data_IF_645770999998
#
_entry.id   IF_645770999998
#
_cell.length_a   1.000
_cell.length_b   1.000
_cell.length_c   1.000
_cell.angle_alpha   90.00
_cell.angle_beta   90.00
_cell.angle_gamma   90.00
#
_symmetry.space_group_name_H-M   'P 1'
#
loop_
_entity.id
_entity.type
_entity.pdbx_description
1 polymer ?
#
# COMPACT_ATOMS: atom_id res chain seq x y z
N UNK A 1 -35.94 9.33 7.87
CA UNK A 1 -34.81 8.88 6.27
C UNK A 1 -34.44 7.81 7.27
N UNK A 2 -33.78 7.02 6.72
CA UNK A 2 -32.44 6.05 7.34
C UNK A 2 -31.67 6.90 7.01
N UNK A 3 -30.28 7.21 8.64
CA UNK A 3 -29.08 7.50 8.32
C UNK A 3 -28.53 6.95 7.27
N UNK A 4 -27.90 6.91 6.10
CA UNK A 4 -27.16 6.09 5.71
C UNK A 4 -25.77 5.77 6.56
N UNK A 5 -25.37 4.84 6.95
CA UNK A 5 -24.23 4.36 7.54
C UNK A 5 -23.17 4.76 7.23
N UNK A 6 -22.31 5.55 7.85
CA UNK A 6 -21.21 6.31 7.35
C UNK A 6 -19.95 5.11 6.81
N UNK A 7 -19.64 5.58 5.86
CA UNK A 7 -18.47 4.21 5.60
C UNK A 7 -17.17 4.49 6.34
N UNK A 8 -16.19 3.63 6.60
CA UNK A 8 -15.09 3.66 7.60
C UNK A 8 -13.97 3.00 6.52
N UNK A 9 -12.98 4.32 6.89
CA UNK A 9 -11.48 4.18 5.77
C UNK A 9 -10.56 4.14 7.42
N UNK A 10 -9.39 3.11 6.96
CA UNK A 10 -8.36 3.29 7.90
C UNK A 10 -7.13 2.94 6.65
N UNK A 11 -5.83 4.08 7.38
CA UNK A 11 -4.53 4.83 6.58
C UNK A 11 -4.12 4.26 7.06
N UNK A 12 -2.76 3.63 6.95
CA UNK A 12 -1.27 3.58 7.77
C UNK A 12 -0.52 4.27 7.48
N UNK A 13 0.18 4.71 8.57
CA UNK A 13 1.42 6.20 8.29
C UNK A 13 0.20 7.17 7.49
N UNK A 14 -0.84 7.23 8.27
CA UNK A 14 -1.42 8.48 8.05
C UNK A 14 -1.49 9.83 8.32
N UNK A 15 -0.06 9.71 9.50
CA UNK A 15 0.15 10.88 10.06
C UNK A 15 1.10 12.25 9.46
N UNK A 16 1.57 11.59 7.86
CA UNK A 16 2.20 12.72 6.90
C UNK A 16 2.15 12.28 5.88
N UNK A 17 3.12 12.60 4.51
CA UNK A 17 3.05 12.66 3.49
C UNK A 17 1.70 12.05 2.91
N UNK A 18 1.85 11.03 1.99
CA UNK A 18 0.90 10.58 1.06
C UNK A 18 -0.33 9.64 1.95
N UNK A 19 0.05 9.07 3.15
CA UNK A 19 -1.09 9.08 3.91
C UNK A 19 -1.74 10.15 4.29
N UNK A 20 -1.24 10.95 5.03
CA UNK A 20 -1.73 12.31 5.13
C UNK A 20 -2.63 13.00 3.82
N UNK A 21 -2.27 12.77 2.73
CA UNK A 21 -2.89 13.47 1.86
C UNK A 21 -4.12 12.70 1.39
N UNK A 22 -4.26 11.60 1.98
CA UNK A 22 -5.11 10.50 1.39
C UNK A 22 -6.67 10.72 2.21
N UNK A 23 -6.06 10.65 3.74
CA UNK A 23 -6.85 11.50 4.75
C UNK A 23 -7.85 12.10 4.29
N UNK A 24 -6.82 13.47 3.70
CA UNK A 24 -7.27 14.87 3.90
C UNK A 24 -8.46 14.45 2.81
N UNK A 25 -7.68 14.27 1.78
CA UNK A 25 -8.88 13.40 0.38
C UNK A 25 -10.32 12.84 0.94
N UNK A 26 -10.33 11.62 2.09
CA UNK A 26 -11.57 10.92 2.44
C UNK A 26 -12.35 12.25 3.05
N UNK A 27 -11.57 12.80 4.43
CA UNK A 27 -12.49 13.79 5.09
C UNK A 27 -13.42 15.27 4.15
N UNK A 28 -12.24 15.56 2.81
CA UNK A 28 -12.75 16.76 2.16
C UNK A 28 -13.93 15.70 1.10
N UNK A 29 -14.10 14.52 0.97
CA UNK A 29 -15.05 13.89 0.17
C UNK A 29 -16.34 13.82 1.07
N UNK A 30 -16.43 13.67 2.45
CA UNK A 30 -17.11 13.48 3.07
C UNK A 30 -17.66 11.63 3.33
N UNK A 31 -19.05 11.78 4.25
CA UNK A 31 -19.45 10.32 4.45
C UNK A 31 -18.52 8.88 4.76
N UNK A 32 -17.47 9.85 5.14
CA UNK A 32 -16.59 8.60 6.15
C UNK A 32 -16.01 8.86 7.13
N UNK A 33 -15.73 7.82 7.97
CA UNK A 33 -15.09 7.85 9.64
C UNK A 33 -13.52 7.67 9.13
N UNK A 34 -12.82 8.43 8.84
CA UNK A 34 -11.01 8.35 9.05
C UNK A 34 -10.36 7.90 10.04
N UNK A 35 -9.87 6.58 10.05
CA UNK A 35 -8.69 5.85 11.44
C UNK A 35 -7.46 5.81 10.78
N UNK A 36 -6.55 6.35 11.45
CA UNK A 36 -5.57 7.03 11.09
C UNK A 36 -4.64 6.40 12.10
N UNK A 37 -3.38 5.07 11.51
CA UNK A 37 -2.47 4.56 12.69
C UNK A 37 -1.18 5.05 11.95
N UNK A 38 -0.30 5.48 13.31
CA UNK A 38 0.71 5.57 12.94
C UNK A 38 1.81 5.45 14.16
N UNK A 39 3.01 5.38 14.09
CA UNK A 39 4.07 5.11 15.29
C UNK A 39 4.20 6.48 16.09
N UNK A 40 4.23 8.04 15.18
CA UNK A 40 4.31 9.07 15.74
C UNK A 40 3.92 9.24 17.57
N UNK A 41 4.35 10.19 18.32
CA UNK A 41 2.86 11.07 19.19
C UNK A 41 1.95 11.66 19.48
N UNK A 42 2.43 12.19 18.31
CA UNK A 42 1.34 13.09 17.88
C UNK A 42 1.06 13.50 16.72
N UNK A 43 0.16 13.76 15.67
CA UNK A 43 -0.20 13.87 14.43
C UNK A 43 -0.71 15.06 14.07
N UNK A 44 -0.70 15.84 15.16
CA UNK A 44 -1.74 17.26 14.88
C UNK A 44 -2.90 17.61 15.24
N UNK A 45 -3.57 18.42 14.69
CA UNK A 45 -4.99 18.45 15.13
C UNK A 45 -5.63 17.43 14.06
N UNK A 46 -7.16 17.04 14.53
CA UNK A 46 -7.37 15.72 13.78
C UNK A 46 -8.97 16.41 12.95
N UNK A 47 -9.30 16.30 12.09
CA UNK A 47 -10.39 16.68 11.38
C UNK A 47 -11.56 16.44 11.64
N UNK A 48 -12.74 17.05 11.58
CA UNK A 48 -14.19 16.15 12.50
C UNK A 48 -14.47 14.39 11.18
N UNK A 49 -15.00 13.65 12.14
CA UNK A 49 -14.94 12.31 12.06
C UNK A 49 -13.41 11.21 11.74
N UNK A 50 -12.22 12.15 12.27
CA UNK A 50 -11.48 11.55 12.31
C UNK A 50 -10.39 10.88 13.67
N UNK A 51 -9.94 9.97 13.51
CA UNK A 51 -9.48 8.98 14.69
C UNK A 51 -8.25 8.47 14.62
N UNK A 52 -7.42 8.78 15.58
CA UNK A 52 -6.12 8.40 16.10
C UNK A 52 -5.92 7.04 16.65
N UNK A 53 -4.94 6.09 16.27
CA UNK A 53 -4.44 5.33 16.98
C UNK A 53 -3.12 5.08 16.61
N UNK A 54 -2.48 5.30 17.89
CA UNK A 54 -0.59 5.03 18.09
C UNK A 54 -0.24 3.50 17.63
N UNK A 55 0.45 3.56 17.12
CA UNK A 55 0.21 1.34 16.78
C UNK A 55 1.90 1.22 15.61
N UNK A 56 2.68 0.80 16.20
CA UNK A 56 3.34 0.17 14.87
C UNK A 56 2.85 -1.34 14.69
N UNK A 57 3.65 -0.95 13.15
CA UNK A 57 2.72 -2.18 11.95
C UNK A 57 3.87 -3.47 12.06
N UNK A 58 5.25 -3.55 12.62
CA UNK A 58 5.71 -4.94 13.03
C UNK A 58 5.24 -5.13 13.88
N UNK A 59 4.55 -4.29 15.07
CA UNK A 59 3.73 -5.06 16.29
C UNK A 59 2.37 -5.56 16.02
N UNK A 60 2.31 -6.48 15.52
CA UNK A 60 1.12 -7.25 15.75
C UNK A 60 0.06 -7.33 16.43
N UNK A 61 0.52 -7.24 17.75
CA UNK A 61 -0.72 -6.93 18.98
C UNK A 61 -0.94 -5.50 18.83
N UNK A 62 -0.34 -4.44 18.79
CA UNK A 62 -0.60 -3.53 18.49
C UNK A 62 -1.54 -2.92 17.28
N UNK A 63 -1.15 -3.26 15.99
CA UNK A 63 -1.86 -3.39 15.21
C UNK A 63 -3.61 -3.79 15.07
N UNK A 64 -3.39 -5.25 15.66
CA UNK A 64 -4.85 -5.49 15.98
C UNK A 64 -5.55 -5.15 16.92
N UNK A 65 -5.06 -4.46 18.15
CA UNK A 65 -5.41 -3.80 19.24
C UNK A 65 -6.42 -2.46 18.05
N UNK A 66 -5.63 -1.25 17.19
CA UNK A 66 -6.01 -0.53 16.80
C UNK A 66 -6.94 -1.02 15.45
N UNK A 67 -6.89 -2.27 14.78
CA UNK A 67 -8.06 -2.72 14.35
C UNK A 67 -9.45 -3.11 14.85
N UNK A 68 -9.49 -3.57 15.54
CA UNK A 68 -10.37 -3.72 16.53
C UNK A 68 -10.69 -2.64 17.06
N UNK A 69 -10.36 -1.52 17.76
CA UNK A 69 -11.15 -0.16 18.22
C UNK A 69 -11.42 0.65 16.59
N UNK A 70 -11.13 0.48 15.68
CA UNK A 70 -11.48 0.86 14.26
C UNK A 70 -12.77 0.32 13.82
N UNK A 71 -12.85 -1.25 13.92
CA UNK A 71 -13.84 -1.63 14.17
C UNK A 71 -15.36 -1.50 14.67
N UNK A 72 -14.74 -1.33 16.26
CA UNK A 72 -15.65 -0.99 16.94
C UNK A 72 -16.49 0.51 17.22
N UNK A 73 -15.28 1.28 16.30
CA UNK A 73 -15.87 2.62 16.44
C UNK A 73 -16.80 3.00 15.20
N UNK A 74 -16.31 2.20 14.16
CA UNK A 74 -17.05 2.27 12.95
C UNK A 74 -18.48 1.68 12.84
N UNK A 75 -18.83 0.74 14.13
CA UNK A 75 -20.06 0.43 13.88
C UNK A 75 -20.02 -0.47 13.01
N UNK A 76 -19.01 -1.63 13.43
CA UNK A 76 -18.59 -3.05 12.56
C UNK A 76 -18.48 -2.76 11.14
N UNK A 77 -17.67 -2.16 10.68
CA UNK A 77 -17.46 -2.43 9.05
C UNK A 77 -15.76 -1.52 8.99
N UNK A 78 -15.50 -2.02 7.68
CA UNK A 78 -14.25 -1.22 6.97
C UNK A 78 -14.32 -1.56 5.74
N UNK A 79 -14.75 -0.27 4.97
CA UNK A 79 -15.06 0.06 3.84
C UNK A 79 -13.70 -0.07 2.79
N UNK A 80 -12.57 1.06 3.76
CA UNK A 80 -11.39 1.13 2.40
C UNK A 80 -10.19 0.85 3.73
N UNK A 81 -9.12 0.45 3.12
CA UNK A 81 -7.84 -0.12 3.63
C UNK A 81 -6.50 0.84 2.93
N UNK A 82 -6.19 1.92 3.11
CA UNK A 82 -4.46 2.21 2.78
C UNK A 82 -3.73 2.20 3.58
N UNK A 83 -3.14 0.75 2.92
CA UNK A 83 -1.74 -0.05 3.52
C UNK A 83 -0.72 0.87 3.20
N UNK A 84 -0.30 2.02 3.95
CA UNK A 84 0.52 2.75 3.29
C UNK A 84 2.08 3.24 4.14
N UNK A 85 2.28 2.69 5.13
CA UNK A 85 3.16 2.93 6.21
C UNK A 85 4.29 2.32 5.42
N UNK A 86 5.45 3.14 5.34
CA UNK A 86 6.82 2.52 4.98
C UNK A 86 7.96 3.55 4.91
N UNK A 87 9.02 3.15 4.81
CA UNK A 87 10.44 4.02 5.34
C UNK A 87 11.60 3.21 3.99
N UNK A 88 12.49 4.22 3.77
CA UNK A 88 13.38 4.22 3.04
C UNK A 88 14.59 3.16 3.63
N UNK A 89 15.24 2.04 3.47
CA UNK A 89 16.19 1.78 4.21
C UNK A 89 17.42 2.87 4.88
N UNK A 90 17.88 2.83 5.97
CA UNK A 90 19.32 2.92 6.38
C UNK A 90 20.48 2.49 6.30
N UNK A 91 20.70 1.80 6.03
CA UNK A 91 21.89 0.83 5.49
C UNK A 91 22.60 1.30 4.42
N UNK A 92 23.88 1.71 4.40
CA UNK A 92 24.56 1.86 2.70
C UNK A 92 25.20 1.03 2.31
N UNK A 93 24.13 -0.18 1.67
CA UNK A 93 24.73 -1.91 1.13
C UNK A 93 25.84 -1.60 0.55
N UNK A 94 26.56 -0.32 -0.20
CA UNK A 94 27.72 -0.50 -0.92
C UNK A 94 28.88 -0.01 -0.32
N UNK A 95 28.49 0.17 1.43
CA UNK A 95 29.83 0.27 2.19
C UNK A 95 30.59 -0.92 2.54
N UNK A 96 31.78 -0.59 2.10
CA UNK A 96 32.80 -1.33 2.54
C UNK A 96 33.30 -1.91 3.64
N UNK A 97 33.32 -2.48 4.66
CA UNK A 97 34.28 -2.42 5.76
C UNK A 97 35.32 -1.86 5.81
N UNK A 98 35.89 -0.77 6.69
CA UNK A 98 36.81 0.15 7.14
C UNK A 98 38.14 -0.96 7.45
N UNK A 99 38.06 -1.74 8.41
CA UNK A 99 39.40 -2.93 8.38
C UNK A 99 39.21 -3.97 7.72
N UNK A 100 40.46 -4.60 6.52
CA UNK A 100 40.47 -5.15 5.66
C UNK A 100 39.96 -6.25 6.54
N UNK A 101 40.52 -6.90 7.98
CA UNK A 101 40.22 -8.14 8.42
C UNK A 101 38.47 -8.27 8.99
N UNK A 102 38.18 -7.35 9.08
CA UNK A 102 36.65 -7.02 9.80
C UNK A 102 35.62 -7.05 8.78
N UNK A 103 34.52 -8.37 8.38
CA UNK A 103 33.49 -8.30 8.07
C UNK A 103 32.39 -6.62 8.00
N UNK A 104 31.35 -6.54 6.85
CA UNK A 104 30.88 -5.41 6.87
C UNK A 104 29.69 -5.56 7.97
N UNK A 105 29.08 -4.34 8.38
CA UNK A 105 27.96 -4.74 9.54
C UNK A 105 27.18 -4.97 9.18
N UNK A 106 26.18 -5.73 10.59
CA UNK A 106 24.58 -5.89 10.20
C UNK A 106 24.17 -4.94 9.42
N UNK A 107 22.99 -5.44 8.00
CA UNK A 107 22.47 -4.54 7.46
C UNK A 107 21.31 -4.20 8.84
N UNK A 108 20.53 -3.12 8.61
CA UNK A 108 19.36 -3.02 9.43
C UNK A 108 18.37 -3.24 8.11
N UNK A 109 17.28 -4.27 9.01
CA UNK A 109 16.21 -4.37 8.40
C UNK A 109 15.09 -4.15 8.42
N UNK A 110 14.91 -2.81 8.97
CA UNK A 110 13.74 -2.44 9.46
C UNK A 110 12.77 -1.94 8.15
N UNK A 111 13.36 -2.06 6.90
CA UNK A 111 12.87 -1.86 5.55
C UNK A 111 11.88 -3.25 5.11
N UNK A 112 12.38 -4.18 5.64
CA UNK A 112 11.76 -5.50 5.31
C UNK A 112 10.72 -5.33 6.20
N UNK A 113 10.58 -5.33 7.55
CA UNK A 113 9.87 -5.63 8.87
C UNK A 113 8.43 -4.93 8.18
N UNK A 114 9.08 -3.60 8.09
CA UNK A 114 7.59 -1.70 8.03
C UNK A 114 7.20 -2.49 6.72
N UNK A 115 8.05 -2.32 5.46
CA UNK A 115 7.32 -2.07 4.28
C UNK A 115 6.91 -3.23 3.59
N UNK A 116 7.33 -4.50 4.11
CA UNK A 116 7.07 -6.16 3.41
C UNK A 116 5.89 -6.63 4.68
N UNK A 117 6.47 -7.07 5.19
CA UNK A 117 5.63 -7.85 6.71
C UNK A 117 4.76 -7.24 7.43
N UNK A 118 4.87 -5.79 7.58
CA UNK A 118 3.57 -5.12 8.19
C UNK A 118 2.92 -4.63 7.68
N UNK A 119 3.26 -4.61 6.10
CA UNK A 119 2.11 -4.26 5.33
C UNK A 119 1.18 -5.48 5.04
N UNK A 120 1.70 -6.73 5.28
CA UNK A 120 1.48 -7.78 4.62
C UNK A 120 0.62 -8.54 5.85
N UNK A 121 0.76 -7.88 7.41
CA UNK A 121 0.02 -8.03 8.56
C UNK A 121 -0.86 -7.03 8.13
N UNK A 122 -0.98 -5.40 8.01
CA UNK A 122 -2.25 -5.10 7.74
C UNK A 122 -3.38 -5.22 6.87
N UNK A 123 -2.86 -6.04 5.88
CA UNK A 123 -3.63 -6.30 4.71
C UNK A 123 -4.26 -7.37 5.15
N UNK A 124 -3.51 -8.36 5.72
CA UNK A 124 -4.44 -9.65 6.55
C UNK A 124 -5.29 -9.84 7.36
N UNK A 125 -4.75 -8.45 8.39
CA UNK A 125 -5.86 -8.46 9.28
C UNK A 125 -7.03 -7.13 8.76
N UNK A 126 -6.70 -6.38 8.03
CA UNK A 126 -7.92 -5.88 6.94
C UNK A 126 -8.53 -6.55 5.98
N UNK A 127 -8.50 -7.63 5.41
CA UNK A 127 -9.08 -8.48 4.83
C UNK A 127 -9.92 -9.20 5.91
N UNK A 128 -9.89 -9.32 7.11
CA UNK A 128 -10.57 -10.24 8.04
C UNK A 128 -11.72 -9.77 8.28
N UNK A 129 -11.53 -7.91 8.54
CA UNK A 129 -12.83 -7.36 9.03
C UNK A 129 -13.46 -6.96 8.00
N UNK A 130 -13.08 -6.76 6.51
CA UNK A 130 -13.57 -6.36 5.31
C UNK A 130 -14.63 -7.66 4.37
N UNK A 131 -13.63 -9.03 4.63
CA UNK A 131 -14.64 -9.92 4.51
C UNK A 131 -15.94 -10.31 5.26
N UNK A 132 -15.98 -9.31 6.41
CA UNK A 132 -17.47 -9.12 6.99
C UNK A 132 -19.06 -8.46 6.89
N UNK A 133 -18.60 -7.22 5.75
CA UNK A 133 -18.87 -7.00 4.92
C UNK A 133 -19.76 -7.51 3.88
N UNK A 134 -21.48 -7.21 3.55
CA UNK A 134 -21.38 -7.87 2.31
C UNK A 134 -21.34 -7.84 1.27
N UNK A 135 -20.51 -6.58 0.97
CA UNK A 135 -20.01 -5.79 -0.61
C UNK A 135 -18.59 -5.95 -0.45
N UNK A 136 -18.14 -6.78 0.25
CA UNK A 136 -16.51 -6.16 0.49
C UNK A 136 -16.08 -4.98 1.03
N UNK A 137 -15.15 -4.93 0.14
CA UNK A 137 -14.31 -3.67 0.07
C UNK A 137 -13.36 -3.09 -0.35
N UNK A 138 -12.26 -2.01 -0.36
CA UNK A 138 -11.24 -1.93 -1.46
C UNK A 138 -10.55 -1.53 -0.57
N UNK A 139 -8.79 -2.37 -0.71
CA UNK A 139 -7.41 -1.99 -0.59
C UNK A 139 -6.30 -1.34 -1.51
N UNK A 140 -6.11 -0.77 -0.50
CA UNK A 140 -4.99 -0.26 -2.02
C UNK A 140 -3.94 -0.10 -0.88
N UNK A 141 -2.82 -0.72 -1.48
CA UNK A 141 -1.03 -1.04 -0.69
C UNK A 141 -0.01 -0.21 -1.60
N UNK A 142 0.45 0.61 -0.79
CA UNK A 142 1.78 1.31 -1.53
C UNK A 142 2.77 0.57 -1.31
N UNK A 143 2.96 0.45 -3.00
CA UNK A 143 4.50 0.24 -3.23
C UNK A 143 5.59 1.24 -3.58
N UNK A 144 6.24 1.19 -4.59
CA UNK A 144 7.10 2.48 -5.65
C UNK A 144 6.85 1.54 -6.50
N UNK A 145 7.44 2.86 -7.64
CA UNK A 145 7.92 2.51 -8.91
C UNK A 145 9.53 1.95 -8.62
N UNK A 146 10.13 1.98 -7.32
CA UNK A 146 11.13 0.85 -7.01
C UNK A 146 10.73 -0.60 -7.24
N UNK A 147 9.77 -0.80 -7.18
CA UNK A 147 9.52 -2.02 -6.80
C UNK A 147 9.30 -2.85 -8.58
N UNK A 148 9.58 -2.11 -10.05
CA UNK A 148 9.38 -2.03 -10.88
C UNK A 148 10.48 -1.90 -11.81
N UNK A 149 11.15 -0.62 -11.57
CA UNK A 149 12.53 -0.21 -11.68
C UNK A 149 13.32 0.09 -10.12
N UNK A 150 14.70 -0.69 -10.00
CA UNK A 150 15.09 -0.38 -8.93
C UNK A 150 15.67 0.74 -8.68
N UNK A 151 15.61 0.84 -7.40
CA UNK A 151 16.11 2.31 -6.61
C UNK A 151 17.73 1.40 -6.50
N UNK A 152 18.76 2.50 -7.24
CA UNK A 152 20.15 1.70 -7.50
C UNK A 152 20.83 2.65 -6.41
N UNK A 153 20.30 3.44 -5.28
CA UNK A 153 20.68 3.38 -4.02
C UNK A 153 19.99 2.67 -2.67
N UNK A 154 19.56 2.15 -3.33
CA UNK A 154 18.81 1.50 -2.13
C UNK A 154 17.87 -0.39 -2.35
N UNK A 155 18.70 -1.32 -2.76
CA UNK A 155 18.88 -2.65 -2.47
C UNK A 155 17.32 -2.94 -1.69
N UNK A 156 17.65 -3.20 -0.19
CA UNK A 156 16.71 -3.46 0.47
C UNK A 156 15.07 -3.04 0.32
N UNK A 157 15.58 -1.80 0.37
CA UNK A 157 14.02 -1.10 -0.19
C UNK A 157 13.34 -1.48 -1.17
N UNK A 158 14.22 -1.35 -2.06
CA UNK A 158 13.54 -2.02 -3.68
C UNK A 158 13.24 -3.56 -3.68
N UNK A 159 14.15 -4.58 -2.56
CA UNK A 159 13.39 -5.44 -2.51
C UNK A 159 12.18 -6.10 -1.58
N UNK A 160 11.63 -5.11 -0.68
CA UNK A 160 10.68 -4.94 0.57
C UNK A 160 9.40 -4.48 -0.65
N UNK A 161 9.36 -3.38 -1.20
CA UNK A 161 8.67 -3.37 -2.71
C UNK A 161 8.18 -3.61 -3.54
N UNK A 162 9.67 -4.79 -3.80
CA UNK A 162 8.96 -6.17 -5.35
C UNK A 162 7.89 -6.76 -4.25
N UNK A 163 8.60 -7.41 -3.21
CA UNK A 163 7.96 -8.38 -2.68
C UNK A 163 6.33 -7.74 -2.22
N UNK A 164 6.07 -6.52 -2.14
CA UNK A 164 4.77 -6.23 -1.85
C UNK A 164 3.95 -6.01 -2.89
N UNK A 165 4.69 -5.88 -3.81
CA UNK A 165 4.03 -6.23 -5.22
C UNK A 165 3.82 -7.69 -5.91
N UNK A 166 4.65 -8.23 -5.12
CA UNK A 166 4.38 -9.84 -5.99
C UNK A 166 3.57 -10.55 -4.75
N UNK A 167 3.13 -10.20 -3.42
CA UNK A 167 2.39 -10.19 -2.65
C UNK A 167 0.74 -9.73 -3.21
N UNK A 168 0.60 -8.54 -3.66
CA UNK A 168 -0.76 -8.27 -4.29
C UNK A 168 -1.12 -9.03 -5.32
N UNK A 169 -0.01 -9.30 -6.20
CA UNK A 169 -0.25 -9.76 -7.11
C UNK A 169 -0.70 -11.46 -7.02
N UNK A 170 -0.24 -12.36 -6.27
CA UNK A 170 -0.49 -13.32 -5.51
C UNK A 170 -1.92 -13.29 -4.99
N UNK A 171 -1.91 -12.52 -4.53
CA UNK A 171 -3.53 -12.81 -3.76
C UNK A 171 -5.43 -12.09 -4.09
N UNK A 172 -4.57 -10.93 -5.08
CA UNK A 172 -5.93 -10.25 -5.45
C UNK A 172 -6.82 -10.81 -6.32
N UNK A 173 -6.86 -11.91 -7.31
CA UNK A 173 -8.11 -12.40 -7.29
C UNK A 173 -8.72 -13.77 -6.46
N UNK A 174 -8.10 -14.08 -5.29
CA UNK A 174 -8.63 -14.56 -4.58
C UNK A 174 -9.67 -13.79 -3.64
N UNK A 175 -8.71 -12.96 -3.55
CA UNK A 175 -10.02 -11.77 -2.59
C UNK A 175 -11.11 -11.04 -3.19
N UNK A 176 -10.53 -11.11 -4.45
CA UNK A 176 -12.29 -10.45 -5.30
C UNK A 176 -13.05 -11.84 -5.08
N UNK A 177 -12.78 -12.89 -5.61
CA UNK A 177 -13.60 -14.14 -5.43
C UNK A 177 -14.21 -15.01 -4.40
N UNK A 178 -13.66 -14.44 -3.43
CA UNK A 178 -13.90 -15.08 -2.33
C UNK A 178 -14.68 -14.26 -1.27
N UNK A 179 -13.84 -12.93 -1.39
CA UNK A 179 -14.11 -11.60 -0.26
C UNK A 179 -15.00 -10.50 -0.74
N UNK A 180 -15.29 -10.40 -2.10
CA UNK A 180 -15.34 -9.07 -2.57
C UNK A 180 -14.73 -7.95 -2.60
N UNK A 181 -13.33 -8.37 -2.34
CA UNK A 181 -12.86 -7.46 -1.96
C UNK A 181 -11.42 -7.17 -3.15
N UNK A 182 -11.28 -5.57 -3.38
CA UNK A 182 -10.72 -4.96 -4.47
C UNK A 182 -9.34 -5.05 -3.92
N UNK A 183 -8.24 -5.45 -4.16
CA UNK A 183 -6.69 -5.13 -4.12
C UNK A 183 -6.26 -4.53 -4.90
N UNK A 184 -5.62 -3.83 -5.00
CA UNK A 184 -5.16 -2.67 -5.88
C UNK A 184 -3.53 -2.34 -5.53
N UNK A 185 -2.69 -2.20 -6.32
CA UNK A 185 -0.86 -1.48 -5.99
C UNK A 185 -1.06 -0.21 -6.05
N UNK A 186 -0.46 0.80 -5.40
CA UNK A 186 0.32 2.16 -6.06
C UNK A 186 1.43 2.25 -6.10
N UNK A 187 1.87 2.38 -6.97
CA UNK A 187 3.32 2.58 -7.04
C UNK A 187 4.10 4.18 -7.68
N UNK A 188 4.07 4.97 -6.12
CA UNK A 188 4.30 5.95 -6.31
C UNK A 188 6.00 6.76 -7.06
N UNK A 189 6.38 7.03 -8.30
CA UNK A 189 7.55 7.82 -8.46
C UNK A 189 7.67 8.96 -7.47
N UNK A 190 8.63 9.84 -7.74
CA UNK A 190 9.01 10.93 -6.64
C UNK A 190 8.17 11.66 -6.27
N UNK A 191 7.69 11.21 -5.22
CA UNK A 191 6.65 12.37 -4.70
C UNK A 191 7.19 12.95 -3.15
N UNK A 192 7.46 14.22 -2.93
CA UNK A 192 8.60 15.13 -1.92
C UNK A 192 7.71 14.67 -0.92
N UNK A 193 8.37 13.97 0.23
CA UNK A 193 7.53 13.48 1.94
C UNK A 193 9.00 13.23 2.70
N UNK A 194 9.45 13.06 4.04
CA UNK A 194 9.45 13.11 4.51
C UNK A 194 10.88 11.48 4.86
N UNK A 195 10.33 10.85 4.24
CA UNK A 195 10.96 9.69 3.63
C UNK A 195 12.51 9.57 3.02
N UNK A 196 12.64 10.75 2.54
CA UNK A 196 14.42 11.18 2.11
C UNK A 196 14.05 12.24 2.88
N UNK A 197 15.44 12.92 3.08
CA UNK A 197 15.51 13.88 3.72
C UNK A 197 15.56 15.16 2.31
N UNK A 198 15.38 16.62 2.62
CA UNK A 198 15.60 17.72 1.81
C UNK A 198 16.86 17.36 1.16
N UNK A 199 17.78 17.09 1.52
CA UNK A 199 19.30 17.24 0.91
C UNK A 199 19.36 15.73 -0.12
N UNK A 200 18.94 14.85 -0.15
CA UNK A 200 18.59 13.79 -0.61
C UNK A 200 17.38 14.23 -2.04
N UNK A 201 16.31 14.65 -1.70
CA UNK A 201 15.55 15.35 -2.84
C UNK A 201 16.38 16.37 -3.37
N UNK A 202 17.52 16.96 -3.17
CA UNK A 202 17.80 18.22 -4.44
C UNK A 202 18.70 17.72 -4.86
N UNK A 203 19.00 16.10 -5.24
CA UNK A 203 19.93 16.01 -6.54
C UNK A 203 18.65 15.06 -7.55
N UNK A 204 17.24 15.69 -7.38
CA UNK A 204 16.22 15.13 -8.30
C UNK A 204 15.97 16.27 -9.14
N UNK A 205 15.79 15.99 -10.52
CA UNK A 205 15.33 17.59 -11.49
C UNK A 205 13.86 17.93 -10.78
N UNK A 206 13.18 18.93 -10.64
CA UNK A 206 12.30 19.28 -10.08
C UNK A 206 10.89 18.87 -10.92
N UNK A 207 11.11 18.36 -12.01
CA UNK A 207 9.84 18.26 -12.91
C UNK A 207 9.79 16.53 -13.07
N UNK A 208 10.57 16.15 -11.90
CA UNK A 208 10.12 14.19 -11.92
C UNK A 208 9.08 14.28 -10.81
N UNK A 209 8.87 15.46 -9.93
CA UNK A 209 8.12 14.85 -8.30
C UNK A 209 6.94 14.97 -9.53
N UNK A 210 6.24 14.21 -8.35
CA UNK A 210 4.40 13.85 -8.47
C UNK A 210 3.79 14.66 -7.15
N UNK A 211 3.15 15.35 -7.92
CA UNK A 211 1.96 15.98 -6.87
C UNK A 211 1.32 15.38 -5.98
N UNK A 212 1.11 15.19 -4.92
CA UNK A 212 -0.21 14.79 -4.05
C UNK A 212 -1.19 14.54 -4.69
N UNK A 213 -1.76 15.64 -5.36
CA UNK A 213 -2.95 15.36 -6.18
C UNK A 213 -2.87 14.06 -6.87
N UNK A 214 -2.11 14.17 -7.77
CA UNK A 214 -1.94 12.94 -8.29
C UNK A 214 -1.94 11.77 -7.65
N UNK A 215 -1.66 11.16 -6.87
CA UNK A 215 -1.49 10.04 -5.75
C UNK A 215 -2.83 9.89 -5.63
N UNK A 216 -3.48 10.98 -4.99
CA UNK A 216 -4.56 10.52 -4.08
C UNK A 216 -5.70 10.27 -4.95
N UNK A 217 -5.88 11.47 -6.34
CA UNK A 217 -6.76 10.69 -7.97
C UNK A 217 -6.54 9.50 -7.80
N UNK A 218 -5.16 8.98 -8.11
CA UNK A 218 -5.42 7.41 -8.17
C UNK A 218 -6.01 6.31 -6.99
N UNK A 219 -5.80 7.16 -5.90
CA UNK A 219 -6.22 6.44 -4.82
C UNK A 219 -7.84 6.02 -4.61
N UNK A 220 -8.24 7.42 -5.05
CA UNK A 220 -9.86 7.83 -5.13
C UNK A 220 -10.28 6.87 -6.10
N UNK A 221 -9.94 6.76 -7.24
CA UNK A 221 -10.05 5.77 -8.22
C UNK A 221 -10.23 4.52 -7.89
N UNK A 222 -8.83 3.78 -7.78
CA UNK A 222 -9.39 2.62 -7.02
C UNK A 222 -9.93 2.47 -5.62
N UNK A 223 -10.13 3.84 -5.03
CA UNK A 223 -11.60 3.19 -3.92
C UNK A 223 -13.12 3.19 -4.38
N UNK A 224 -13.15 3.53 -5.62
CA UNK A 224 -14.43 3.99 -6.64
C UNK A 224 -14.34 2.49 -7.13
N UNK A 225 -13.81 1.70 -7.30
CA UNK A 225 -13.70 0.06 -8.05
C UNK A 225 -13.56 0.88 -9.54
N UNK A 226 -12.96 1.89 -10.04
CA UNK A 226 -12.72 2.33 -11.86
C UNK A 226 -11.99 1.31 -11.82
N UNK A 227 -12.04 1.02 -13.43
CA UNK A 227 -11.35 -0.13 -14.27
C UNK A 227 -10.11 1.44 -14.80
N UNK A 228 -9.83 1.79 -14.37
CA UNK A 228 -8.56 3.29 -14.89
C UNK A 228 -8.04 3.19 -16.47
N UNK A 229 -8.37 4.15 -16.81
CA UNK A 229 -7.47 4.96 -17.76
C UNK A 229 -6.70 5.78 -17.58
N UNK A 230 -5.56 5.05 -18.42
CA UNK A 230 -4.44 5.56 -17.75
C UNK A 230 -3.80 6.89 -18.90
N UNK A 231 -3.12 7.50 -18.73
CA UNK A 231 -2.19 9.08 -19.28
C UNK A 231 -2.07 8.86 -20.88
N UNK A 232 -2.17 7.47 -20.84
CA UNK A 232 -1.58 7.01 -22.33
C UNK A 232 -2.94 6.22 -23.08
N UNK A 233 -4.37 6.08 -22.41
CA UNK A 233 -4.93 5.94 -22.59
C UNK A 233 -5.53 4.24 -22.74
N UNK A 234 -4.76 3.94 -21.75
CA UNK A 234 -4.66 2.20 -21.59
C UNK A 234 -5.84 1.72 -20.22
N UNK A 235 -6.66 1.09 -20.58
CA UNK A 235 -7.65 0.80 -19.55
C UNK A 235 -7.22 -0.29 -19.35
N UNK A 236 -7.33 -0.90 -18.13
CA UNK A 236 -7.49 -2.18 -16.81
C UNK A 236 -8.39 -2.93 -17.50
N UNK A 237 -8.35 -4.09 -17.65
CA UNK A 237 -9.38 -5.53 -17.83
C UNK A 237 -10.26 -5.19 -16.34
N UNK A 238 -9.78 -6.00 -15.36
CA UNK A 238 -10.06 -5.44 -13.89
C UNK A 238 -10.71 -4.18 -13.58
N UNK A 239 -11.06 -4.37 -12.31
CA UNK A 239 -11.01 -3.27 -11.15
C UNK A 239 -10.56 -3.27 -9.72
N UNK A 240 -9.83 -4.51 -10.10
CA UNK A 240 -8.93 -5.28 -8.67
C UNK A 240 -7.29 -5.69 -9.56
N UNK A 241 -6.15 -6.03 -8.65
CA UNK A 241 -4.71 -6.09 -9.08
C UNK A 241 -4.56 -4.86 -10.00
N UNK A 242 -5.27 -3.84 -10.01
CA UNK A 242 -4.53 -2.84 -10.97
C UNK A 242 -3.09 -2.37 -10.21
N UNK A 243 -1.71 -2.58 -11.09
CA UNK A 243 -0.88 -1.30 -10.42
C UNK A 243 -1.01 -0.12 -11.64
N UNK A 244 -0.81 1.19 -10.43
CA UNK A 244 -0.49 2.43 -10.92
C UNK A 244 0.39 2.94 -10.97
N UNK A 245 1.83 3.70 -11.88
CA UNK A 245 2.47 4.41 -11.57
C UNK A 245 2.58 5.79 -11.37
N UNK A 246 1.74 6.65 -10.69
CA UNK A 246 2.15 8.06 -10.81
C UNK A 246 3.30 8.85 -11.13
N UNK A 247 3.46 9.57 -11.67
CA UNK A 247 4.59 10.02 -11.99
C UNK A 247 4.55 11.68 -12.62
N UNK A 248 4.90 12.43 -12.15
CA UNK A 248 5.01 13.65 -12.15
C UNK A 248 3.59 13.95 -12.25
N UNK A 249 2.72 14.44 -13.78
CA UNK A 249 1.71 15.18 -13.57
C UNK A 249 0.79 14.16 -14.19
N UNK A 250 1.50 12.73 -14.32
CA UNK A 250 0.66 11.62 -14.97
C UNK A 250 0.63 9.95 -14.16
N UNK A 251 -0.17 9.18 -14.96
CA UNK A 251 0.01 7.83 -14.05
C UNK A 251 -0.26 7.27 -15.27
N UNK A 252 0.51 5.70 -15.40
CA UNK A 252 0.48 4.85 -16.37
C UNK A 252 0.01 3.38 -15.48
N UNK A 253 -0.30 2.30 -16.08
CA UNK A 253 -0.26 1.11 -15.73
C UNK A 253 0.84 0.62 -15.65
N UNK A 254 1.11 -0.66 -14.84
CA UNK A 254 2.27 -1.33 -15.15
C UNK A 254 1.83 -3.26 -14.95
N UNK A 255 1.82 -3.70 -15.78
CA UNK A 255 1.16 -5.01 -15.88
C UNK A 255 1.85 -5.90 -15.45
N UNK A 256 1.61 -7.28 -15.40
CA UNK A 256 2.56 -8.23 -15.17
C UNK A 256 3.58 -8.44 -17.01
N UNK A 257 4.75 -9.03 -16.19
CA UNK A 257 5.55 -9.57 -17.90
C UNK A 257 4.43 -10.98 -18.57
N UNK A 258 4.70 -10.76 -19.84
CA UNK A 258 3.93 -11.74 -20.35
C UNK A 258 4.55 -13.33 -20.13
N UNK A 259 3.42 -14.33 -20.15
CA UNK A 259 4.39 -15.85 -19.83
C UNK A 259 5.36 -16.47 -21.28
N UNK A 260 6.38 -17.08 -20.79
CA UNK A 260 7.29 -17.24 -21.82
C UNK A 260 6.65 -18.30 -23.00
N UNK A 261 5.70 -19.09 -22.83
CA UNK A 261 4.78 -20.01 -23.79
C UNK A 261 3.86 -20.57 -22.61
N UNK A 262 3.25 -21.54 -23.51
CA UNK A 262 1.46 -21.73 -23.23
C UNK A 262 2.08 -22.98 -21.30
N UNK A 263 2.84 -23.31 -21.74
CA UNK A 263 2.89 -24.30 -20.51
C UNK A 263 3.90 -23.25 -19.62
N UNK A 264 4.57 -22.60 -19.71
CA UNK A 264 4.61 -21.95 -18.34
C UNK A 264 3.53 -20.76 -17.86
N UNK A 265 2.18 -20.91 -18.92
CA UNK A 265 0.93 -20.47 -18.42
C UNK A 265 -0.11 -20.88 -17.62
N UNK A 266 0.13 -22.25 -18.40
CA UNK A 266 -0.40 -23.82 -17.63
C UNK A 266 0.01 -24.00 -15.77
N UNK A 267 1.39 -23.78 -16.14
CA UNK A 267 2.02 -24.21 -14.93
C UNK A 267 1.81 -23.10 -13.48
N UNK A 268 1.83 -21.78 -13.94
CA UNK A 268 1.69 -20.74 -13.13
C UNK A 268 0.41 -20.47 -12.82
N UNK A 269 -0.82 -20.60 -13.73
CA UNK A 269 -2.36 -20.75 -13.32
C UNK A 269 -2.50 -22.19 -12.67
N UNK A 270 -1.51 -22.87 -13.04
CA UNK A 270 -2.36 -24.49 -11.72
C UNK A 270 -1.78 -24.01 -10.05
N UNK A 271 -0.86 -23.01 -10.18
CA UNK A 271 -1.26 -22.56 -8.77
C UNK A 271 -1.90 -21.56 -7.84
N UNK A 272 -3.34 -21.19 -8.58
CA UNK A 272 -3.72 -20.38 -8.36
C UNK A 272 -4.64 -21.15 -7.40
N UNK A 273 -5.26 -20.56 -6.03
CA UNK A 273 -5.81 -20.86 -4.72
C UNK A 273 -6.76 -22.23 -4.80
N UNK A 274 -7.52 -22.04 -6.06
CA UNK A 274 -8.67 -22.51 -6.13
C UNK A 274 -8.28 -23.96 -6.45
N UNK A 275 -7.47 -24.18 -7.33
CA UNK A 275 -6.54 -25.46 -7.82
C UNK A 275 -6.00 -26.28 -6.59
N UNK A 276 -5.89 -25.43 -5.83
CA UNK A 276 -4.90 -25.81 -5.03
C UNK A 276 -5.33 -26.26 -3.15
N UNK A 277 -6.81 -25.89 -3.34
CA UNK A 277 -7.62 -25.36 -1.72
C UNK A 277 -7.06 -26.87 -1.07
N UNK A 278 -7.71 -28.56 -1.74
CA UNK A 278 -7.35 -29.67 -1.04
C UNK A 278 -5.74 -29.96 -0.57
N UNK A 279 -4.66 -28.78 -0.73
CA UNK A 279 -3.29 -28.77 -0.34
C UNK A 279 -2.51 -28.24 0.34
N UNK A 280 -3.57 -26.77 0.36
CA UNK A 280 -3.21 -25.53 1.16
C UNK A 280 -4.12 -24.97 2.16
N UNK A 281 -5.76 -25.42 2.29
CA UNK A 281 -6.53 -25.21 2.71
C UNK A 281 -7.13 -26.14 4.23
#
# INVERSE_FOLDING_TARGET
MAEIPQKVALVTGGGSGIGQAVVQALVARGGWSVHIIDVKDDIGPLSPNTFYHKADTTNYGQLTAAFKETWAAGGKRLDFLFANAGILEKTNWFAKSESPDEPPEEPQWDAMEINLKGCMNTVRIGRHYMAQNPDGGSIVVTSSSAAIWPSFCSPIYTSSKHGVLGFVRSVEDWYYTSDKIRINTLCPSAVRTAIVSEQGWAGFPPSCFTPFEVVTEVVLKFLDGECIVDSAGVKADKNYGQTIVPTADKFYHNFMPPFCDERHRSMVEATHVENMIGHIL
#
